data_IF_287526941552
#
_entry.id   IF_287526941552
#
_cell.length_a   1.000
_cell.length_b   1.000
_cell.length_c   1.000
_cell.angle_alpha   90.00
_cell.angle_beta   90.00
_cell.angle_gamma   90.00
#
_symmetry.space_group_name_H-M   'P 1'
#
loop_
_entity.id
_entity.type
_entity.pdbx_description
1 polymer ?
#
# COMPACT_ATOMS: atom_id res chain seq x y z
N UNK A 1 28.82 -12.68 18.26
CA UNK A 1 27.69 -13.51 17.91
C UNK A 1 26.14 -13.23 18.72
N UNK A 2 26.84 -12.94 20.26
CA UNK A 2 25.61 -12.68 20.88
C UNK A 2 25.09 -10.99 20.96
N UNK A 3 26.15 -10.14 20.53
CA UNK A 3 26.18 -8.68 19.93
C UNK A 3 25.01 -8.84 19.34
N UNK A 4 25.22 -9.33 18.27
CA UNK A 4 24.28 -8.91 16.81
C UNK A 4 23.30 -9.37 17.29
N UNK A 5 22.86 -10.83 17.95
CA UNK A 5 21.46 -11.07 18.19
C UNK A 5 20.87 -10.31 19.18
N UNK A 6 21.39 -9.46 19.96
CA UNK A 6 20.60 -8.46 20.90
C UNK A 6 20.16 -6.97 20.06
N UNK A 7 21.15 -6.97 19.48
CA UNK A 7 20.80 -5.46 18.24
C UNK A 7 19.63 -5.97 17.41
N UNK A 8 19.66 -7.02 17.03
CA UNK A 8 18.27 -7.42 16.20
C UNK A 8 16.82 -7.79 16.62
N UNK A 9 17.01 -8.09 18.08
CA UNK A 9 15.68 -8.21 19.02
C UNK A 9 15.56 -6.88 19.46
N UNK A 10 16.33 -6.22 19.39
CA UNK A 10 16.11 -4.63 20.32
C UNK A 10 15.14 -3.94 18.57
N UNK A 11 16.32 -4.06 17.78
CA UNK A 11 15.59 -3.38 16.34
C UNK A 11 13.87 -4.16 16.36
N UNK A 12 14.12 -5.22 16.11
CA UNK A 12 12.57 -5.99 16.14
C UNK A 12 11.78 -6.22 16.70
N UNK A 13 11.35 -5.44 17.80
CA UNK A 13 10.93 -5.67 19.04
C UNK A 13 10.47 -6.68 19.88
N UNK A 14 11.59 -7.24 20.13
CA UNK A 14 12.04 -8.23 20.97
C UNK A 14 11.91 -9.83 20.34
N UNK A 15 11.76 -9.54 18.85
CA UNK A 15 11.66 -10.81 18.03
C UNK A 15 13.18 -11.32 17.08
N UNK A 16 13.54 -12.49 17.17
CA UNK A 16 14.73 -12.98 16.71
C UNK A 16 14.34 -12.67 15.32
N UNK A 17 15.56 -12.75 14.50
CA UNK A 17 15.70 -12.18 13.09
C UNK A 17 15.40 -13.54 12.56
N UNK A 18 15.64 -15.10 12.58
CA UNK A 18 14.89 -15.99 12.26
C UNK A 18 13.18 -15.81 12.49
N UNK A 19 12.78 -15.08 13.37
CA UNK A 19 11.20 -15.23 13.23
C UNK A 19 10.78 -13.76 12.32
N UNK A 20 11.42 -12.81 12.17
CA UNK A 20 11.23 -11.84 11.30
C UNK A 20 11.00 -12.52 9.40
N UNK A 21 12.31 -13.12 9.72
CA UNK A 21 12.51 -13.68 8.43
C UNK A 21 11.02 -14.74 7.77
N UNK A 22 11.20 -15.06 8.81
CA UNK A 22 9.91 -16.26 8.53
C UNK A 22 8.42 -15.67 8.41
N UNK A 23 8.25 -14.75 9.02
CA UNK A 23 7.19 -13.27 8.84
C UNK A 23 6.86 -12.65 7.81
N UNK A 24 8.02 -12.41 7.52
CA UNK A 24 8.37 -11.84 6.00
C UNK A 24 8.02 -12.76 4.77
N UNK A 25 9.07 -13.82 5.02
CA UNK A 25 8.89 -15.25 4.04
C UNK A 25 7.19 -15.34 3.74
N UNK A 26 6.86 -15.42 4.81
CA UNK A 26 5.47 -16.13 4.95
C UNK A 26 4.19 -14.83 3.95
N UNK A 27 4.64 -13.47 4.47
CA UNK A 27 3.96 -12.48 4.01
C UNK A 27 4.18 -11.69 2.69
N UNK A 28 5.26 -12.58 2.02
CA UNK A 28 5.66 -12.50 0.82
C UNK A 28 4.62 -13.53 -0.49
N UNK A 29 4.83 -14.97 0.64
CA UNK A 29 4.03 -15.97 -0.16
C UNK A 29 2.71 -15.18 -0.15
N UNK A 30 2.04 -14.60 0.63
CA UNK A 30 0.86 -14.61 0.59
C UNK A 30 0.43 -13.51 -0.21
N UNK A 31 0.82 -12.57 -0.28
CA UNK A 31 0.91 -11.47 -1.74
C UNK A 31 1.11 -11.89 -3.04
N UNK A 32 2.24 -12.73 -3.22
CA UNK A 32 1.98 -13.39 -4.24
C UNK A 32 0.91 -14.43 -4.73
N UNK A 33 0.30 -15.08 -4.12
CA UNK A 33 -0.63 -15.71 -4.14
C UNK A 33 -1.68 -15.43 -4.11
N UNK A 34 -2.07 -14.03 -3.71
CA UNK A 34 -3.01 -13.11 -3.33
C UNK A 34 -3.21 -12.16 -5.01
N UNK A 35 -2.17 -12.14 -5.71
CA UNK A 35 -2.00 -11.30 -6.40
C UNK A 35 -2.53 -11.81 -7.94
N UNK A 36 -1.83 -13.34 -7.75
CA UNK A 36 -2.32 -14.17 -8.74
C UNK A 36 -3.75 -14.49 -8.80
N UNK A 37 -4.52 -14.40 -7.84
CA UNK A 37 -5.91 -15.34 -7.58
C UNK A 37 -6.74 -13.64 -8.12
N UNK A 38 -6.34 -12.57 -8.02
CA UNK A 38 -6.97 -11.07 -8.32
C UNK A 38 -6.37 -10.87 -9.42
N UNK A 39 -5.14 -11.13 -9.60
CA UNK A 39 -5.08 -10.52 -11.27
C UNK A 39 -5.86 -10.79 -12.45
N UNK A 40 -6.96 -11.72 -12.44
CA UNK A 40 -7.77 -11.82 -13.58
C UNK A 40 -9.17 -10.62 -13.55
N UNK A 41 -9.39 -10.53 -12.07
CA UNK A 41 -10.36 -9.17 -11.40
C UNK A 41 -9.64 -8.01 -11.89
N UNK A 42 -8.16 -7.22 -11.52
CA UNK A 42 -7.86 -6.34 -11.94
C UNK A 42 -7.88 -5.68 -13.57
N UNK A 43 -7.35 -7.40 -14.09
CA UNK A 43 -7.61 -6.80 -15.83
C UNK A 43 -9.05 -6.55 -16.14
N UNK A 44 -9.87 -7.60 -16.12
CA UNK A 44 -11.13 -7.15 -16.31
C UNK A 44 -11.94 -5.71 -15.72
N UNK A 45 -11.26 -5.41 -14.66
CA UNK A 45 -11.41 -3.80 -14.13
C UNK A 45 -11.12 -2.64 -14.73
N UNK A 46 -9.75 -2.94 -15.25
CA UNK A 46 -9.11 -2.00 -16.51
C UNK A 46 -9.70 -2.30 -17.93
N UNK A 47 -10.39 -3.35 -17.91
CA UNK A 47 -10.89 -3.10 -19.03
C UNK A 47 -12.09 -2.73 -19.53
N UNK A 48 -12.74 -2.77 -18.33
CA UNK A 48 -13.74 -2.08 -18.09
C UNK A 48 -14.41 -0.25 -17.82
N UNK A 49 -12.60 0.30 -17.66
CA UNK A 49 -12.59 1.74 -17.62
C UNK A 49 -12.74 1.96 -16.03
N UNK A 50 -12.22 0.97 -14.95
CA UNK A 50 -12.10 1.21 -13.68
C UNK A 50 -10.53 1.92 -13.22
N UNK A 51 -10.22 2.18 -14.30
CA UNK A 51 -8.54 2.34 -14.23
C UNK A 51 -9.19 4.14 -14.57
N UNK A 52 -8.64 5.39 -13.90
CA UNK A 52 -9.22 6.69 -14.10
C UNK A 52 -8.03 7.84 -13.65
N UNK A 53 -7.81 8.58 -13.83
CA UNK A 53 -7.10 9.94 -13.28
C UNK A 53 -7.82 10.61 -11.60
N UNK A 54 -7.24 10.02 -10.64
CA UNK A 54 -7.66 10.06 -9.37
C UNK A 54 -6.66 10.77 -8.39
N UNK A 55 -7.18 11.43 -7.13
CA UNK A 55 -6.46 12.05 -6.55
C UNK A 55 -4.84 11.24 -6.01
N UNK A 56 -4.49 10.19 -5.93
CA UNK A 56 -3.41 9.51 -5.93
C UNK A 56 -2.85 9.27 -3.99
N UNK A 57 -3.76 9.98 -3.68
CA UNK A 57 -3.67 10.31 -2.16
C UNK A 57 -4.29 10.89 -0.82
N UNK A 58 -5.22 10.21 -1.30
CA UNK A 58 -6.60 10.95 -0.55
C UNK A 58 -6.75 10.47 0.69
N UNK A 59 -6.38 11.08 1.87
CA UNK A 59 -6.83 11.11 3.41
C UNK A 59 -7.29 12.04 4.19
N UNK A 60 -7.52 12.05 4.88
CA UNK A 60 -8.17 12.92 5.97
C UNK A 60 -7.49 14.20 6.10
N UNK A 61 -6.09 14.13 5.98
CA UNK A 61 -5.34 15.67 6.20
C UNK A 61 -4.88 16.16 4.82
N UNK A 62 -5.67 15.60 3.65
CA UNK A 62 -5.96 16.41 2.53
C UNK A 62 -7.57 16.79 1.67
N UNK A 63 -8.37 16.40 3.10
CA UNK A 63 -9.46 17.36 3.01
C UNK A 63 -10.15 18.51 3.73
N UNK A 64 -10.35 19.34 3.63
CA UNK A 64 -11.20 20.36 4.26
C UNK A 64 -12.45 20.65 3.80
N UNK A 65 -13.25 20.96 5.32
CA UNK A 65 -14.58 21.40 4.76
C UNK A 65 -14.62 23.27 4.79
N UNK A 66 -15.15 23.49 3.44
CA UNK A 66 -15.33 24.98 3.25
C UNK A 66 -16.42 25.30 2.59
N UNK A 67 -17.02 26.18 3.18
CA UNK A 67 -18.31 26.02 2.88
C UNK A 67 -19.59 25.39 2.46
N UNK A 68 -19.54 24.60 3.76
CA UNK A 68 -20.19 23.64 3.24
C UNK A 68 -20.09 22.48 2.61
N UNK A 69 -18.74 22.57 1.90
CA UNK A 69 -18.59 21.33 1.10
C UNK A 69 -17.36 20.81 1.48
N UNK A 70 -17.22 19.24 0.86
CA UNK A 70 -15.33 18.79 1.12
C UNK A 70 -14.89 19.57 0.00
N UNK A 71 -13.63 19.77 0.21
CA UNK A 71 -12.60 20.42 -0.73
C UNK A 71 -11.60 19.30 -0.86
N UNK A 72 -10.70 18.86 -1.75
CA UNK A 72 -10.09 18.00 -1.66
C UNK A 72 -8.87 18.47 -2.40
N UNK A 73 -7.58 18.46 -1.50
CA UNK A 73 -6.07 19.30 -2.44
C UNK A 73 -5.06 17.91 -2.26
N UNK A 74 -3.78 18.78 -2.65
CA UNK A 74 -2.45 18.00 -2.36
C UNK A 74 -2.21 16.47 -3.30
N UNK A 75 -3.17 16.71 -4.65
CA UNK A 75 -2.83 15.35 -4.92
C UNK A 75 -1.45 15.30 -5.70
N UNK A 76 -1.56 13.77 -5.94
CA UNK A 76 -0.09 13.18 -6.59
C UNK A 76 0.48 13.79 -7.91
N UNK A 77 1.45 14.40 -7.95
CA UNK A 77 1.74 15.56 -9.29
C UNK A 77 2.77 14.98 -9.77
N UNK A 78 3.68 14.24 -9.16
CA UNK A 78 5.18 14.09 -9.41
C UNK A 78 5.12 12.39 -10.03
N UNK A 79 4.19 12.12 -10.07
CA UNK A 79 4.33 10.58 -10.59
C UNK A 79 3.06 10.39 -11.44
N UNK A 80 2.62 10.25 -12.70
CA UNK A 80 1.07 9.95 -12.96
C UNK A 80 0.30 8.70 -12.88
N UNK A 81 1.76 7.82 -12.75
CA UNK A 81 1.31 6.59 -12.67
C UNK A 81 0.99 5.76 -11.10
N UNK A 82 0.64 6.69 -10.26
CA UNK A 82 0.34 6.70 -8.64
C UNK A 82 -1.03 7.54 -8.82
N UNK A 83 -1.81 8.09 -9.93
CA UNK A 83 -2.74 9.04 -9.77
C UNK A 83 -3.77 8.16 -10.82
N UNK A 84 -3.29 7.32 -11.67
CA UNK A 84 -3.97 6.70 -12.26
C UNK A 84 -4.08 5.09 -12.08
N UNK A 85 -5.03 4.77 -11.73
CA UNK A 85 -5.30 3.93 -10.29
C UNK A 85 -6.77 3.49 -10.57
N UNK A 86 -7.50 2.51 -10.15
CA UNK A 86 -8.63 1.87 -9.82
C UNK A 86 -9.16 2.77 -8.63
N UNK A 87 -10.77 3.25 -9.29
CA UNK A 87 -11.69 3.66 -8.79
C UNK A 87 -11.80 3.66 -7.02
N UNK A 88 -11.87 2.60 -7.32
CA UNK A 88 -11.81 1.61 -5.73
C UNK A 88 -10.81 1.30 -4.75
N UNK A 89 -9.45 2.33 -5.22
CA UNK A 89 -8.07 2.20 -4.28
C UNK A 89 -7.97 3.19 -3.71
#
# INVERSE_FOLDING_TARGET
MAAAGAIALAYFGGHSYREVAARIGALERWTHATHRRIAPAMDERLRLGFVRECHGDLHLANMVLFEDRVVVFDCIEFNPALRWIDVMA
#
